data_IF_447326214911
#
_entry.id   IF_447326214911
#
_cell.length_a   1.000
_cell.length_b   1.000
_cell.length_c   1.000
_cell.angle_alpha   90.00
_cell.angle_beta   90.00
_cell.angle_gamma   90.00
#
_symmetry.space_group_name_H-M   'P 1'
#
loop_
_entity.id
_entity.type
_entity.pdbx_description
1 polymer ?
#
# COMPACT_ATOMS: atom_id res chain seq x y z
N UNK A 1 -1.40 -19.12 -20.28
CA UNK A 1 -0.79 -19.64 -19.22
C UNK A 1 -0.86 -21.49 -19.36
N UNK A 2 0.28 -21.35 -19.89
CA UNK A 2 0.78 -22.91 -20.46
C UNK A 2 0.25 -23.42 -19.44
N UNK A 3 0.34 -25.27 -19.30
CA UNK A 3 -0.20 -26.50 -18.20
C UNK A 3 0.48 -26.24 -16.73
N UNK A 4 1.00 -25.15 -16.61
CA UNK A 4 1.42 -25.21 -15.34
C UNK A 4 0.85 -25.10 -14.21
N UNK A 5 0.25 -25.68 -13.40
CA UNK A 5 -0.65 -25.12 -12.26
C UNK A 5 -0.15 -24.53 -11.00
N UNK A 6 -0.93 -22.83 -10.92
CA UNK A 6 0.26 -22.28 -9.90
C UNK A 6 -0.56 -23.11 -8.75
N UNK A 7 0.22 -22.74 -7.68
CA UNK A 7 0.23 -23.53 -6.05
C UNK A 7 0.13 -21.60 -5.44
N UNK A 8 -0.26 -21.70 -3.94
CA UNK A 8 -0.06 -20.43 -2.85
C UNK A 8 1.31 -20.31 -2.88
N UNK A 9 2.17 -19.56 -2.53
CA UNK A 9 3.44 -19.46 -2.58
C UNK A 9 4.19 -19.39 -3.83
N UNK A 10 3.99 -20.02 -4.63
CA UNK A 10 4.37 -19.85 -6.01
C UNK A 10 5.17 -18.50 -6.49
N UNK A 11 5.98 -17.77 -7.04
CA UNK A 11 6.91 -16.80 -7.61
C UNK A 11 6.37 -16.39 -8.89
N UNK A 12 5.25 -15.29 -9.84
CA UNK A 12 4.84 -15.60 -10.74
C UNK A 12 5.44 -14.14 -10.93
N UNK A 13 5.37 -14.18 -12.43
CA UNK A 13 5.99 -12.77 -13.56
C UNK A 13 4.54 -12.75 -13.92
N UNK A 14 4.18 -11.36 -14.01
CA UNK A 14 2.92 -10.76 -13.85
C UNK A 14 2.68 -9.48 -14.78
N UNK A 15 1.87 -9.40 -15.43
CA UNK A 15 2.10 -7.64 -16.69
C UNK A 15 1.06 -6.90 -15.03
N UNK A 16 1.67 -5.77 -14.68
CA UNK A 16 0.70 -4.97 -13.99
C UNK A 16 0.37 -3.28 -14.84
N UNK A 17 -0.39 -2.34 -14.10
CA UNK A 17 -0.26 -1.38 -14.58
C UNK A 17 1.14 -0.52 -14.62
N UNK A 18 1.71 -0.62 -13.69
CA UNK A 18 3.11 -0.40 -14.03
C UNK A 18 4.18 -0.90 -14.32
N UNK A 19 3.75 -2.04 -15.10
CA UNK A 19 4.34 -2.95 -16.02
C UNK A 19 5.22 -4.00 -16.02
N UNK A 20 6.11 -4.85 -15.52
CA UNK A 20 6.41 -6.25 -15.60
C UNK A 20 7.08 -6.34 -14.54
N UNK A 21 6.65 -7.03 -13.31
CA UNK A 21 6.25 -7.15 -11.62
C UNK A 21 6.31 -8.66 -11.44
N UNK A 22 7.49 -8.92 -10.62
CA UNK A 22 7.57 -10.21 -9.93
C UNK A 22 6.32 -10.32 -8.83
N UNK A 23 5.63 -11.30 -8.34
CA UNK A 23 4.16 -11.22 -7.20
C UNK A 23 3.85 -12.57 -7.08
N UNK A 24 3.99 -13.15 -5.58
CA UNK A 24 3.65 -13.96 -5.36
C UNK A 24 2.22 -14.49 -5.28
N UNK A 25 1.61 -15.79 -5.38
CA UNK A 25 0.45 -16.13 -5.62
C UNK A 25 -0.16 -16.40 -4.25
N UNK A 26 -0.42 -15.89 -4.09
CA UNK A 26 -1.92 -16.20 -2.56
C UNK A 26 -3.02 -16.83 -2.63
N UNK A 27 -3.73 -17.06 -3.64
CA UNK A 27 -4.62 -18.47 -4.00
C UNK A 27 -4.87 -19.11 -5.26
N UNK A 28 -4.45 -19.82 -5.48
CA UNK A 28 -4.25 -21.00 -6.50
C UNK A 28 -5.79 -20.60 -7.63
N UNK A 29 -5.19 -21.12 -8.81
CA UNK A 29 -6.41 -21.20 -9.80
C UNK A 29 -7.56 -21.55 -9.50
N UNK A 30 -8.97 -21.16 -9.26
CA UNK A 30 -10.37 -21.03 -9.05
C UNK A 30 -10.98 -20.80 -9.95
N UNK A 31 -12.71 -21.62 -10.46
CA UNK A 31 -13.49 -21.01 -11.00
C UNK A 31 -14.18 -19.47 -10.16
N UNK A 32 -14.51 -18.54 -10.70
CA UNK A 32 -15.17 -17.52 -10.07
C UNK A 32 -16.40 -16.83 -10.89
N UNK A 33 -17.33 -16.92 -10.67
CA UNK A 33 -18.70 -16.33 -11.21
C UNK A 33 -17.91 -14.70 -11.65
N UNK A 34 -18.88 -14.42 -12.77
CA UNK A 34 -18.45 -13.23 -13.93
C UNK A 34 -18.69 -12.17 -12.50
N UNK A 35 -19.31 -11.93 -12.20
CA UNK A 35 -20.06 -11.25 -11.05
C UNK A 35 -18.62 -10.97 -10.25
N UNK A 36 -18.00 -12.07 -9.82
CA UNK A 36 -17.12 -11.60 -8.40
C UNK A 36 -15.91 -10.92 -9.14
N UNK A 37 -15.82 -10.95 -11.02
CA UNK A 37 -14.52 -10.15 -11.19
C UNK A 37 -14.16 -8.59 -11.32
N UNK A 38 -13.36 -8.47 -10.77
CA UNK A 38 -13.20 -6.90 -10.88
C UNK A 38 -12.10 -6.26 -12.21
N UNK A 39 -12.38 -5.75 -13.12
CA UNK A 39 -11.60 -5.83 -14.12
C UNK A 39 -10.92 -4.45 -13.49
N UNK A 40 -9.42 -4.51 -14.40
CA UNK A 40 -9.25 -4.90 -15.70
C UNK A 40 -8.08 -5.91 -14.73
N UNK A 41 -9.06 -7.30 -15.18
CA UNK A 41 -7.63 -8.93 -15.27
C UNK A 41 -6.64 -8.23 -15.99
N UNK A 42 -5.30 -8.93 -15.01
CA UNK A 42 -3.82 -8.59 -15.39
C UNK A 42 -3.45 -10.02 -15.69
N UNK A 43 -2.71 -10.53 -16.57
CA UNK A 43 -2.29 -12.02 -16.59
C UNK A 43 -1.18 -12.09 -16.09
N UNK A 44 -0.99 -13.74 -15.86
CA UNK A 44 0.32 -14.13 -15.17
C UNK A 44 0.80 -14.61 -16.52
N UNK A 45 2.08 -14.01 -16.52
CA UNK A 45 2.84 -14.31 -18.10
C UNK A 45 3.39 -15.76 -17.88
N UNK A 46 4.08 -16.21 -16.72
CA UNK A 46 4.83 -17.32 -16.61
C UNK A 46 5.19 -17.49 -14.74
N UNK A 47 5.46 -18.59 -14.42
CA UNK A 47 5.92 -19.09 -12.97
C UNK A 47 7.84 -18.14 -13.16
N UNK A 48 8.17 -17.74 -12.28
CA UNK A 48 9.77 -17.35 -11.97
C UNK A 48 10.71 -18.41 -12.06
N UNK A 49 11.70 -18.11 -12.74
CA UNK A 49 13.05 -19.03 -12.95
C UNK A 49 13.58 -18.77 -11.57
N UNK A 50 15.00 -19.73 -11.71
CA UNK A 50 16.02 -19.25 -11.01
C UNK A 50 16.56 -17.97 -10.97
N UNK A 51 16.80 -17.53 -12.12
CA UNK A 51 17.20 -16.86 -12.71
C UNK A 51 16.20 -15.16 -12.70
N UNK A 52 15.22 -15.09 -12.42
CA UNK A 52 14.07 -14.06 -11.85
C UNK A 52 14.53 -14.01 -10.80
N UNK A 53 14.64 -14.98 -9.95
CA UNK A 53 15.29 -14.45 -8.65
C UNK A 53 16.48 -13.87 -8.56
N UNK A 54 17.40 -14.15 -9.12
CA UNK A 54 18.50 -13.80 -9.16
C UNK A 54 18.36 -11.82 -9.47
N UNK A 55 17.18 -11.60 -10.75
CA UNK A 55 17.13 -10.49 -10.75
C UNK A 55 16.17 -9.61 -9.97
N UNK A 56 15.63 -10.39 -9.28
CA UNK A 56 14.78 -9.47 -8.21
C UNK A 56 15.91 -9.19 -7.13
N UNK A 57 16.65 -10.19 -6.62
CA UNK A 57 17.73 -10.18 -5.37
C UNK A 57 18.44 -8.42 -5.76
N UNK A 58 19.07 -8.77 -6.86
CA UNK A 58 19.82 -7.67 -7.39
C UNK A 58 18.96 -6.19 -7.68
N UNK A 59 17.52 -5.82 -8.09
CA UNK A 59 17.26 -4.59 -8.19
C UNK A 59 16.78 -4.33 -6.58
N UNK A 60 16.63 -5.29 -5.41
CA UNK A 60 16.79 -5.01 -4.30
C UNK A 60 17.54 -4.14 -4.01
N UNK A 61 19.05 -4.48 -4.12
CA UNK A 61 20.09 -4.35 -4.25
C UNK A 61 20.56 -3.00 -4.36
N UNK A 62 20.38 -2.82 -5.62
CA UNK A 62 19.78 -1.63 -7.14
C UNK A 62 18.86 -0.67 -5.67
N UNK A 63 17.69 -0.57 -5.48
CA UNK A 63 16.67 0.02 -5.14
C UNK A 63 17.28 0.85 -3.67
N UNK A 64 18.28 -0.24 -2.69
CA UNK A 64 18.76 0.49 -1.69
C UNK A 64 20.28 1.49 -2.22
N UNK A 65 20.85 1.30 -2.76
CA UNK A 65 21.80 1.95 -3.76
C UNK A 65 21.28 3.22 -3.93
N UNK A 66 20.35 3.50 -4.67
CA UNK A 66 19.44 4.33 -5.16
C UNK A 66 18.84 4.84 -4.39
N UNK A 67 18.23 4.49 -3.24
CA UNK A 67 17.87 5.34 -1.81
C UNK A 67 18.74 5.98 -1.33
N UNK A 68 19.78 5.67 -1.28
CA UNK A 68 21.04 6.51 -1.04
C UNK A 68 21.63 7.47 -1.60
N UNK A 69 21.31 7.43 -2.45
CA UNK A 69 22.07 8.45 -3.85
C UNK A 69 20.64 9.38 -4.10
N UNK A 70 19.51 9.18 -3.57
CA UNK A 70 18.08 10.22 -3.76
C UNK A 70 18.23 10.86 -2.68
N UNK A 71 18.29 10.57 -1.85
CA UNK A 71 18.23 11.44 -0.02
C UNK A 71 19.67 12.10 -0.17
N UNK A 72 20.73 11.50 -0.37
CA UNK A 72 21.63 12.76 -0.97
C UNK A 72 21.28 14.21 -1.61
N UNK A 73 20.46 13.94 -2.57
CA UNK A 73 20.27 14.53 -3.60
C UNK A 73 19.37 15.33 -3.01
N UNK A 74 17.93 15.17 -2.44
CA UNK A 74 17.15 15.39 -1.47
C UNK A 74 17.87 16.87 -0.98
N UNK A 75 18.75 16.31 -0.31
CA UNK A 75 19.27 17.15 0.93
C UNK A 75 20.69 18.37 0.24
N UNK A 76 20.99 17.86 -0.84
CA UNK A 76 21.80 18.84 -1.53
C UNK A 76 20.92 20.04 -2.33
N UNK A 77 19.58 19.60 -2.71
CA UNK A 77 18.73 20.80 -3.47
C UNK A 77 17.92 21.00 -2.29
N UNK A 78 17.98 20.61 -1.09
CA UNK A 78 16.76 21.58 0.35
C UNK A 78 16.17 20.93 -0.14
N UNK A 79 15.26 20.20 -0.55
CA UNK A 79 13.48 19.99 -1.24
C UNK A 79 13.13 19.47 0.77
N UNK A 80 11.78 20.08 0.82
CA UNK A 80 11.12 19.50 2.03
C UNK A 80 10.20 18.53 1.55
N UNK A 81 10.76 17.30 1.41
CA UNK A 81 10.31 16.18 1.17
C UNK A 81 10.94 14.74 1.86
N UNK A 82 10.39 13.62 2.13
CA UNK A 82 10.76 12.66 2.98
C UNK A 82 11.16 11.58 1.88
N UNK A 83 11.72 10.90 1.46
CA UNK A 83 12.18 9.57 1.07
C UNK A 83 11.32 8.25 1.73
N UNK A 84 11.02 7.91 0.98
CA UNK A 84 10.16 6.28 1.85
C UNK A 84 11.02 5.15 0.96
N UNK A 85 10.62 4.93 0.23
CA UNK A 85 11.17 3.70 -0.46
C UNK A 85 11.47 3.85 -1.97
N UNK A 86 12.25 3.03 -2.83
CA UNK A 86 12.55 2.80 -3.76
C UNK A 86 12.33 1.27 -4.56
N UNK A 87 12.00 1.42 -5.58
CA UNK A 87 11.27 0.28 -6.94
C UNK A 87 11.45 0.24 -8.07
N UNK A 88 12.72 -0.67 -8.10
CA UNK A 88 12.54 -0.93 -9.85
C UNK A 88 11.76 -2.23 -10.32
N UNK A 89 11.07 -1.16 -11.35
CA UNK A 89 10.67 -2.80 -12.36
C UNK A 89 11.14 -3.90 -12.46
N UNK A 90 10.69 -4.65 -12.81
CA UNK A 90 11.51 -6.63 -13.40
C UNK A 90 12.32 -6.18 -14.33
N UNK A 91 11.78 -5.58 -15.39
CA UNK A 91 12.44 -5.32 -16.84
C UNK A 91 13.55 -4.29 -16.38
N UNK A 92 13.84 -3.22 -15.35
CA UNK A 92 14.62 -2.26 -15.24
C UNK A 92 14.61 -1.20 -15.82
N UNK A 93 13.24 -1.07 -16.78
CA UNK A 93 12.69 -0.25 -17.39
C UNK A 93 12.52 1.37 -16.52
N UNK A 94 12.25 1.25 -15.55
CA UNK A 94 11.68 2.59 -14.32
C UNK A 94 11.98 2.22 -13.23
N UNK A 95 12.31 3.11 -12.29
CA UNK A 95 12.29 3.64 -11.11
C UNK A 95 11.24 4.18 -10.55
N UNK A 96 10.31 3.97 -9.05
CA UNK A 96 10.21 4.62 -8.44
C UNK A 96 10.19 4.93 -7.53
N UNK A 97 10.30 6.25 -7.15
CA UNK A 97 10.63 7.05 -5.98
C UNK A 97 9.32 7.32 -5.10
N UNK A 98 8.97 6.92 -4.31
CA UNK A 98 7.96 7.09 -3.21
C UNK A 98 8.26 7.93 -2.06
N UNK A 99 7.84 9.34 -1.88
CA UNK A 99 8.18 10.17 -0.79
C UNK A 99 6.63 10.81 0.11
N UNK A 100 7.36 11.41 0.96
CA UNK A 100 5.81 12.03 2.06
C UNK A 100 6.75 13.70 1.78
N UNK A 101 5.63 14.66 1.81
CA UNK A 101 5.70 15.72 2.03
C UNK A 101 4.46 16.31 2.47
N UNK A 102 4.76 17.56 3.10
CA UNK A 102 3.51 18.48 3.79
C UNK A 102 3.07 19.34 2.35
N UNK A 103 3.61 19.72 1.30
CA UNK A 103 3.11 20.32 0.35
C UNK A 103 3.41 19.75 -0.76
N UNK A 104 3.27 20.88 -2.14
CA UNK A 104 3.41 20.65 -3.11
C UNK A 104 5.06 21.03 -3.49
N UNK A 105 6.01 19.66 -3.90
CA UNK A 105 7.28 19.51 -3.84
C UNK A 105 7.95 20.23 -5.41
N UNK A 106 8.48 20.97 -6.05
CA UNK A 106 8.97 21.22 -7.29
C UNK A 106 10.54 20.44 -7.43
N UNK A 107 10.16 19.20 -7.81
CA UNK A 107 11.55 18.01 -7.80
C UNK A 107 12.07 17.81 -9.51
N UNK A 108 11.65 19.03 -10.31
CA UNK A 108 12.14 18.98 -11.57
C UNK A 108 13.57 18.58 -12.13
N UNK A 109 14.49 19.86 -11.11
CA UNK A 109 16.25 19.15 -11.07
C UNK A 109 16.45 17.94 -10.41
N UNK A 110 16.04 17.71 -9.60
CA UNK A 110 15.86 16.07 -8.94
C UNK A 110 15.88 15.10 -9.86
N UNK A 111 14.67 15.29 -10.52
CA UNK A 111 14.46 14.34 -11.33
C UNK A 111 15.45 14.25 -12.33
N UNK A 112 16.09 15.45 -13.30
CA UNK A 112 17.00 15.50 -14.61
C UNK A 112 18.23 14.57 -13.42
N UNK A 113 18.66 15.34 -12.51
CA UNK A 113 19.76 14.59 -11.84
C UNK A 113 19.82 13.32 -11.61
N UNK A 114 18.89 12.29 -11.17
CA UNK A 114 18.25 11.17 -10.99
C UNK A 114 18.16 10.44 -12.56
N UNK A 115 18.20 11.30 -13.52
CA UNK A 115 17.78 10.19 -14.56
C UNK A 115 19.62 10.61 -15.73
N UNK A 116 20.22 11.45 -15.20
CA UNK A 116 21.18 11.64 -15.54
C UNK A 116 22.17 10.37 -14.76
N UNK A 117 22.17 10.11 -13.37
CA UNK A 117 22.90 9.42 -12.75
C UNK A 117 22.78 7.86 -13.62
N UNK A 118 20.89 7.17 -13.12
CA UNK A 118 20.37 5.90 -13.03
C UNK A 118 20.57 5.50 -14.77
N UNK A 119 20.07 6.77 -16.35
CA UNK A 119 20.28 6.33 -17.31
C UNK A 119 18.99 5.83 -17.61
N UNK A 120 17.49 5.66 -16.63
CA UNK A 120 16.55 5.31 -16.65
C UNK A 120 15.44 6.01 -16.47
N UNK A 121 14.19 5.58 -16.77
CA UNK A 121 12.90 6.13 -16.69
C UNK A 121 12.40 6.86 -15.32
N UNK A 122 12.52 7.49 -14.59
CA UNK A 122 12.39 7.95 -13.11
C UNK A 122 10.62 8.37 -12.90
N UNK A 123 10.33 8.05 -12.13
CA UNK A 123 8.88 8.05 -11.29
C UNK A 123 8.71 8.16 -9.88
N UNK A 124 8.42 9.97 -9.19
CA UNK A 124 8.43 10.56 -8.05
C UNK A 124 6.84 10.42 -7.95
N UNK A 125 6.79 9.88 -6.93
CA UNK A 125 5.14 9.34 -6.36
C UNK A 125 5.21 9.58 -5.08
N UNK A 126 4.31 10.75 -4.74
CA UNK A 126 4.25 11.33 -3.43
C UNK A 126 3.30 10.40 -2.79
N UNK A 127 2.96 10.06 -1.52
CA UNK A 127 2.47 8.85 -1.06
C UNK A 127 1.87 9.28 0.42
N UNK A 128 0.76 9.08 0.46
CA UNK A 128 -0.21 9.77 1.77
C UNK A 128 0.25 9.12 3.32
N UNK A 129 0.48 9.74 4.28
CA UNK A 129 1.07 9.09 5.55
C UNK A 129 0.68 7.99 5.98
N UNK A 130 -0.78 7.04 5.99
CA UNK A 130 -1.30 5.93 5.84
C UNK A 130 -0.42 5.14 5.01
N UNK A 131 0.01 5.41 3.78
CA UNK A 131 0.66 4.47 3.10
C UNK A 131 2.08 4.36 3.56
N UNK A 132 2.87 5.32 3.69
CA UNK A 132 3.93 5.44 4.60
C UNK A 132 4.06 4.30 5.72
N UNK A 133 2.57 4.78 6.87
CA UNK A 133 2.90 3.98 7.57
C UNK A 133 2.82 2.00 6.98
N UNK A 134 2.10 2.14 5.95
CA UNK A 134 1.98 0.91 5.57
C UNK A 134 3.28 0.40 4.89
N UNK A 135 4.06 1.04 4.37
CA UNK A 135 5.55 0.95 4.01
C UNK A 135 6.56 0.60 5.09
N UNK A 136 6.30 1.13 6.83
CA UNK A 136 7.44 1.12 7.32
C UNK A 136 6.92 -0.07 8.35
N UNK A 137 5.69 -0.24 8.46
CA UNK A 137 5.03 -1.20 9.13
C UNK A 137 5.02 -0.95 10.91
N UNK A 138 4.56 -2.08 11.56
CA UNK A 138 4.89 -1.66 13.06
C UNK A 138 3.66 -2.38 13.58
N UNK A 139 3.12 -1.71 15.08
CA UNK A 139 1.93 -2.04 16.19
C UNK A 139 1.57 -1.08 15.79
N UNK A 140 0.29 -1.54 16.24
CA UNK A 140 -0.52 -0.48 16.47
C UNK A 140 -1.39 -0.02 17.85
N UNK A 141 -1.77 1.14 18.06
CA UNK A 141 -2.48 1.37 19.95
C UNK A 141 -2.99 0.19 20.03
N UNK A 142 -3.69 -0.66 19.28
CA UNK A 142 -4.43 -1.86 20.31
C UNK A 142 -3.93 -3.31 20.16
N UNK A 143 -2.06 -2.93 20.26
CA UNK A 143 -0.93 -4.13 20.29
C UNK A 143 -0.85 -5.11 18.71
N UNK A 144 -2.09 -4.81 17.86
CA UNK A 144 -1.71 -5.47 16.72
C UNK A 144 -1.07 -5.14 15.68
N UNK A 145 -0.42 -5.76 14.59
CA UNK A 145 0.23 -4.97 13.16
C UNK A 145 -0.83 -4.53 12.89
N UNK A 146 -0.06 -3.03 12.12
CA UNK A 146 -1.13 -2.23 11.12
C UNK A 146 -2.03 -3.07 10.86
N UNK A 147 -3.22 -2.75 10.50
CA UNK A 147 -4.30 -3.19 9.41
C UNK A 147 -4.19 -2.88 8.37
N UNK A 148 -3.97 -1.47 7.94
CA UNK A 148 -3.04 -1.15 6.36
C UNK A 148 -1.61 -2.28 5.56
N UNK A 149 -0.81 -2.95 7.03
CA UNK A 149 -0.11 -4.06 6.56
C UNK A 149 -0.59 -5.40 6.19
N UNK A 150 -1.72 -5.67 6.92
CA UNK A 150 -2.11 -7.05 7.08
C UNK A 150 -3.58 -7.18 6.00
N UNK A 151 -4.81 -7.13 6.32
CA UNK A 151 -5.55 -7.37 5.65
C UNK A 151 -6.23 -5.96 5.31
N UNK A 152 -6.46 -5.07 5.73
CA UNK A 152 -7.44 -3.43 5.28
C UNK A 152 -5.92 -2.74 4.03
N UNK A 153 -6.68 -3.55 2.85
CA UNK A 153 -6.21 -3.25 1.72
C UNK A 153 -6.80 -2.09 0.99
N UNK A 154 -8.41 -1.32 1.46
CA UNK A 154 -8.51 -0.59 0.54
C UNK A 154 -9.34 0.43 1.65
N UNK A 155 -9.03 1.83 1.69
CA UNK A 155 -9.22 3.04 2.38
C UNK A 155 -11.06 3.75 2.55
N UNK A 156 -11.54 3.63 2.75
CA UNK A 156 -13.09 4.28 3.16
C UNK A 156 -12.43 5.76 4.12
N UNK A 157 -13.36 6.63 3.85
CA UNK A 157 -13.47 7.90 4.64
C UNK A 157 -13.90 7.62 5.78
N UNK A 158 -13.07 8.12 7.37
CA UNK A 158 -13.38 7.77 8.65
C UNK A 158 -13.60 9.31 9.08
N UNK A 159 -14.93 9.37 10.07
CA UNK A 159 -15.36 9.99 10.46
C UNK A 159 -15.39 10.27 12.46
N UNK A 160 -15.49 11.44 12.97
CA UNK A 160 -15.18 11.31 14.09
C UNK A 160 -17.08 11.01 14.96
N UNK A 161 -17.68 10.99 14.08
CA UNK A 161 -18.64 10.32 14.13
C UNK A 161 -18.92 8.94 14.64
N UNK A 162 -18.18 7.96 13.56
CA UNK A 162 -17.71 6.65 14.00
C UNK A 162 -17.43 6.08 15.37
N UNK A 163 -16.52 7.32 15.75
CA UNK A 163 -15.99 7.18 16.82
C UNK A 163 -16.88 7.30 18.31
N UNK A 164 -17.40 8.87 17.99
CA UNK A 164 -19.10 8.36 18.84
C UNK A 164 -19.82 7.78 19.10
N UNK A 165 -20.02 7.12 17.99
CA UNK A 165 -21.41 6.09 18.36
C UNK A 165 -21.00 4.73 18.61
N UNK A 166 -19.45 4.88 18.42
CA UNK A 166 -18.72 3.64 19.13
C UNK A 166 -18.89 3.73 20.44
N UNK A 167 -19.01 4.77 21.22
CA UNK A 167 -18.71 5.61 22.38
C UNK A 167 -17.18 5.38 22.78
N UNK A 168 -16.08 5.75 22.05
CA UNK A 168 -14.89 5.87 22.62
C UNK A 168 -14.86 7.56 23.16
N UNK A 169 -13.93 7.59 23.48
CA UNK A 169 -13.30 8.72 24.05
C UNK A 169 -13.06 9.84 22.61
N UNK A 170 -13.34 11.38 22.91
CA UNK A 170 -12.64 12.09 22.08
C UNK A 170 -11.36 12.05 21.72
N UNK A 171 -10.14 11.81 22.73
CA UNK A 171 -8.92 12.50 22.96
C UNK A 171 -8.17 11.63 21.93
N UNK A 172 -7.91 12.57 20.90
CA UNK A 172 -7.08 11.62 20.00
C UNK A 172 -5.84 10.60 19.58
N UNK A 173 -5.54 10.71 20.73
CA UNK A 173 -4.41 10.04 21.23
C UNK A 173 -5.28 8.36 20.93
N UNK A 174 -6.70 8.45 21.74
CA UNK A 174 -6.90 7.14 21.52
C UNK A 174 -7.85 6.39 20.48
N UNK A 175 -8.16 7.66 19.34
CA UNK A 175 -8.71 7.96 18.50
C UNK A 175 -8.32 7.65 17.02
N UNK A 176 -6.79 7.92 17.26
CA UNK A 176 -5.20 8.10 16.13
C UNK A 176 -4.72 7.24 15.76
N UNK A 177 -4.86 6.52 14.74
CA UNK A 177 -3.93 5.43 14.22
C UNK A 177 -2.26 6.13 14.21
N UNK A 178 -1.09 4.66 14.11
CA UNK A 178 0.20 5.66 13.99
C UNK A 178 0.82 6.34 13.13
N UNK A 179 -0.48 6.34 11.85
CA UNK A 179 -0.20 7.10 10.79
C UNK A 179 -0.65 8.88 11.14
N UNK A 180 -0.93 8.82 12.50
CA UNK A 180 -1.48 10.47 12.99
C UNK A 180 -3.13 10.28 12.31
N UNK A 181 -3.50 9.68 11.65
CA UNK A 181 -5.22 10.11 10.83
C UNK A 181 -6.29 9.10 11.72
N UNK A 182 -6.93 9.57 12.19
CA UNK A 182 -8.03 8.89 12.22
C UNK A 182 -8.25 6.87 12.23
N UNK A 183 -8.30 5.96 13.49
CA UNK A 183 -8.08 4.45 13.17
C UNK A 183 -8.90 4.37 11.75
N UNK A 184 -8.67 3.57 10.77
CA UNK A 184 -9.28 2.79 10.01
C UNK A 184 -10.38 1.32 10.26
N UNK A 185 -9.95 0.84 11.59
CA UNK A 185 -11.00 0.37 11.93
C UNK A 185 -12.29 0.91 12.80
N UNK A 186 -12.20 2.11 12.55
CA UNK A 186 -13.40 2.65 13.21
C UNK A 186 -14.57 2.60 11.95
N UNK A 187 -14.48 2.34 10.89
CA UNK A 187 -15.35 2.65 9.55
C UNK A 187 -15.03 1.24 9.35
N UNK A 188 -13.98 0.51 9.80
CA UNK A 188 -14.65 -1.16 9.05
C UNK A 188 -15.85 -1.55 10.59
N UNK A 189 -15.70 -1.38 11.61
CA UNK A 189 -16.33 -1.94 12.54
C UNK A 189 -17.89 -1.28 13.03
N UNK A 190 -18.02 0.03 12.26
CA UNK A 190 -19.11 0.93 11.90
C UNK A 190 -20.16 0.53 11.68
N UNK A 191 -20.40 -0.90 11.08
CA UNK A 191 -21.75 -1.23 10.50
C UNK A 191 -21.99 -2.61 11.42
N UNK A 192 -21.03 -2.95 12.32
CA UNK A 192 -21.55 -3.97 13.68
C UNK A 192 -22.05 -3.02 14.84
N UNK A 193 -21.85 -2.29 15.30
CA UNK A 193 -22.04 -0.65 15.98
C UNK A 193 -23.01 -0.68 15.80
N UNK A 194 -23.54 -0.24 13.95
CA UNK A 194 -25.09 0.35 13.80
C UNK A 194 -26.03 -0.86 14.24
N UNK A 195 -25.41 -1.84 13.36
CA UNK A 195 -27.06 -2.86 13.59
C UNK A 195 -27.13 -3.20 15.22
N UNK A 196 -26.30 -3.30 15.97
CA UNK A 196 -26.77 -3.28 17.40
C UNK A 196 -27.03 -2.21 17.70
N UNK A 197 -27.09 -0.82 17.77
CA UNK A 197 -28.16 0.06 17.98
C UNK A 197 -29.32 -0.43 17.06
N UNK A 198 -29.48 -0.49 16.39
CA UNK A 198 -31.52 -0.31 15.78
C UNK A 198 -31.76 -1.82 16.27
N UNK A 199 -31.03 -2.97 16.34
CA UNK A 199 -31.53 -4.02 17.17
C UNK A 199 -32.02 -3.41 18.62
N UNK A 200 -31.49 -2.43 19.54
CA UNK A 200 -31.41 -2.19 20.61
C UNK A 200 -32.67 -1.15 20.99
N UNK A 201 -32.64 -0.70 19.63
CA UNK A 201 -34.12 0.35 19.07
C UNK A 201 -35.20 -0.30 19.22
N UNK A 202 -35.29 -1.32 18.49
CA UNK A 202 -36.68 -2.29 18.27
C UNK A 202 -37.10 -2.91 18.87
N UNK A 203 -35.66 -3.56 20.22
CA UNK A 203 -36.24 -4.11 21.44
C UNK A 203 -37.00 -2.95 22.56
N UNK A 204 -36.56 -1.78 22.10
CA UNK A 204 -36.98 -0.47 23.47
C UNK A 204 -38.25 0.34 23.04
N UNK A 205 -38.86 0.05 21.67
CA UNK A 205 -39.90 0.23 20.92
C UNK A 205 -41.16 -0.29 22.03
N UNK A 206 -42.01 0.45 22.70
CA UNK A 206 -43.08 0.14 23.26
C UNK A 206 -43.76 -1.05 22.47
N UNK A 207 -44.83 -2.13 22.51
CA UNK A 207 -45.38 -2.86 21.83
C UNK A 207 -46.98 -2.15 22.53
N UNK A 208 -47.92 -1.88 21.97
CA UNK A 208 -48.91 -0.91 21.49
C UNK A 208 -49.85 -1.93 21.32
#
# INVERSE_FOLDING_TARGET
IGEEVLKPDDLVIVETVRGIEAGTVVVGPRQISVEEVVPPLREVIRKATAEDLEIIEENKRHAQEAFGICEQKIAEHGLPMKLIDVEFTFDVGKILFYFTADGRVDFRELVKDLAAVFRTRIELRQIGVRDEAKFLGGIGPCGRELCCCTWLGEFEPVSIRMAKGQNLSLNPSKISGSCGRLMCCLKYENECYNCKREKAAKEEAPQE
#
